data_IF_785735392822
#
_entry.id   IF_785735392822
#
_cell.length_a   1.000
_cell.length_b   1.000
_cell.length_c   1.000
_cell.angle_alpha   90.00
_cell.angle_beta   90.00
_cell.angle_gamma   90.00
#
_symmetry.space_group_name_H-M   'P 1'
#
loop_
_entity.id
_entity.type
_entity.pdbx_description
1 polymer ?
#
# COMPACT_ATOMS: atom_id res chain seq x y z
N UNK A 1 30.04 1.68 6.37
CA UNK A 1 29.75 0.45 5.61
C UNK A 1 28.62 -0.16 6.04
N UNK A 2 28.71 -0.91 7.09
CA UNK A 2 27.44 -1.58 7.91
C UNK A 2 26.23 -0.25 7.74
N UNK A 3 26.17 0.53 8.50
CA UNK A 3 24.69 1.71 8.67
C UNK A 3 24.32 1.58 6.84
N UNK A 4 25.18 2.28 5.73
CA UNK A 4 24.00 1.99 4.44
C UNK A 4 23.68 0.70 4.56
N UNK A 5 24.68 -0.49 4.66
CA UNK A 5 23.71 -1.87 4.61
C UNK A 5 22.41 -2.06 4.93
N UNK A 6 22.09 -1.52 6.65
CA UNK A 6 20.87 -2.02 7.06
C UNK A 6 20.11 -0.70 6.88
N UNK A 7 20.47 0.53 6.06
CA UNK A 7 19.16 1.37 6.03
C UNK A 7 18.70 1.19 4.02
N UNK A 8 19.80 0.37 3.82
CA UNK A 8 19.67 0.36 2.41
C UNK A 8 18.97 -1.27 2.53
N UNK A 9 19.14 -1.98 3.33
CA UNK A 9 18.45 -3.53 3.73
C UNK A 9 16.65 -3.06 4.51
N UNK A 10 16.62 -1.70 5.06
CA UNK A 10 15.59 -1.27 5.62
C UNK A 10 14.88 -0.55 4.02
N UNK A 11 15.14 0.23 3.40
CA UNK A 11 14.39 0.24 2.11
C UNK A 11 13.81 -0.75 1.36
N UNK A 12 14.71 -1.59 1.27
CA UNK A 12 14.50 -2.60 0.38
C UNK A 12 13.03 -3.45 0.95
N UNK A 13 12.52 -3.99 2.43
CA UNK A 13 12.02 -4.37 2.82
C UNK A 13 10.94 -3.45 2.78
N UNK A 14 11.04 -1.85 3.31
CA UNK A 14 9.54 -0.88 2.80
C UNK A 14 9.35 -1.37 1.49
N UNK A 15 9.67 -1.26 0.64
CA UNK A 15 9.58 -1.73 -0.83
C UNK A 15 8.84 -2.67 -1.14
N UNK A 16 9.05 -3.83 -0.63
CA UNK A 16 8.80 -5.36 -0.55
C UNK A 16 7.25 -5.09 0.02
N UNK A 17 7.01 -4.00 1.01
CA UNK A 17 5.60 -4.17 2.12
C UNK A 17 4.48 -3.20 1.34
N UNK A 18 4.99 -2.10 0.58
CA UNK A 18 4.83 -1.57 -0.37
C UNK A 18 4.16 -2.21 -1.52
N UNK A 19 4.64 -2.97 -1.89
CA UNK A 19 4.08 -4.19 -3.23
C UNK A 19 3.61 -4.91 -3.01
N UNK A 20 2.82 -5.51 -1.85
CA UNK A 20 2.50 -6.45 -0.94
C UNK A 20 1.12 -6.03 -1.31
N UNK A 21 1.06 -4.48 0.14
CA UNK A 21 -0.30 -4.04 -0.66
C UNK A 21 -0.47 -3.80 -1.77
N UNK A 22 0.32 -3.58 -2.93
CA UNK A 22 -0.45 -3.10 -4.04
C UNK A 22 -1.18 -4.27 -4.91
N UNK A 23 -0.73 -5.44 -4.38
CA UNK A 23 -1.14 -7.06 -4.87
C UNK A 23 -2.42 -6.82 -3.84
N UNK A 24 -2.40 -6.86 -2.78
CA UNK A 24 -3.81 -6.84 -1.96
C UNK A 24 -4.94 -5.99 -2.10
N UNK A 25 -4.38 -4.47 -2.56
CA UNK A 25 -5.66 -3.45 -3.23
C UNK A 25 -5.82 -3.71 -4.25
N UNK A 26 -4.87 -4.49 -5.61
CA UNK A 26 -5.58 -5.16 -6.97
C UNK A 26 -6.74 -6.23 -6.88
N UNK A 27 -6.87 -7.08 -5.71
CA UNK A 27 -7.15 -8.09 -5.36
C UNK A 27 -8.64 -7.92 -4.74
N UNK A 28 -8.64 -6.97 -4.08
CA UNK A 28 -9.65 -6.57 -3.33
C UNK A 28 -10.13 -5.79 -3.93
N UNK A 29 -9.93 -4.96 -5.01
CA UNK A 29 -10.62 -4.19 -5.75
C UNK A 29 -11.33 -4.65 -7.09
N UNK A 30 -10.34 -5.76 -7.67
CA UNK A 30 -11.20 -6.87 -8.60
C UNK A 30 -12.17 -7.28 -7.79
N UNK A 31 -12.32 -7.74 -7.21
CA UNK A 31 -13.58 -8.53 -5.75
C UNK A 31 -14.90 -7.29 -5.72
N UNK A 32 -14.17 -6.46 -5.85
CA UNK A 32 -15.49 -5.32 -5.24
C UNK A 32 -16.31 -4.96 -6.85
N UNK A 33 -15.21 -4.98 -7.74
CA UNK A 33 -15.59 -4.60 -9.14
C UNK A 33 -16.60 -5.34 -9.89
N UNK A 34 -16.32 -6.88 -9.40
CA UNK A 34 -16.55 -8.38 -9.83
C UNK A 34 -18.08 -8.33 -9.11
N UNK A 35 -18.63 -8.43 -7.86
CA UNK A 35 -19.26 -9.11 -6.78
C UNK A 35 -19.88 -7.45 -5.86
N UNK A 36 -19.76 -6.71 -6.00
CA UNK A 36 -20.57 -5.73 -5.25
C UNK A 36 -21.48 -5.38 -5.98
N UNK A 37 -22.99 -5.35 -5.29
CA UNK A 37 -23.73 -4.93 -5.69
C UNK A 37 -24.73 -4.20 -4.68
N UNK A 38 -24.81 -2.92 -4.72
CA UNK A 38 -24.83 -1.51 -3.72
C UNK A 38 -26.56 -1.66 -3.93
N UNK A 39 -27.09 -2.13 -2.64
CA UNK A 39 -27.99 -2.38 -2.30
C UNK A 39 -29.07 -0.90 -2.20
N UNK A 40 -28.26 0.20 -2.31
CA UNK A 40 -29.19 1.31 -2.17
C UNK A 40 -29.11 2.11 -3.59
N UNK A 41 -28.20 1.49 -4.46
CA UNK A 41 -28.71 1.63 -5.76
C UNK A 41 -29.81 0.97 -6.32
N UNK A 42 -29.85 -0.50 -6.22
CA UNK A 42 -30.85 -0.80 -6.49
C UNK A 42 -32.19 -0.39 -5.78
N UNK A 43 -32.31 0.55 -4.68
CA UNK A 43 -33.73 1.07 -4.05
C UNK A 43 -33.60 2.00 -5.11
N UNK A 44 -32.85 3.19 -5.03
CA UNK A 44 -33.04 4.17 -5.86
C UNK A 44 -33.52 4.04 -6.99
N UNK A 45 -32.66 2.73 -7.82
CA UNK A 45 -33.77 2.57 -9.38
C UNK A 45 -34.79 2.07 -9.52
N UNK A 46 -35.66 1.93 -8.06
CA UNK A 46 -36.89 1.04 -7.72
C UNK A 46 -36.52 -0.55 -8.48
N UNK A 47 -35.83 -1.27 -8.59
CA UNK A 47 -35.33 -2.53 -8.15
C UNK A 47 -36.06 -3.35 -7.48
N UNK A 48 -36.99 -3.85 -7.54
CA UNK A 48 -37.72 -4.82 -6.46
C UNK A 48 -36.91 -6.30 -6.33
N UNK A 49 -36.14 -6.21 -5.45
CA UNK A 49 -35.07 -7.49 -5.72
C UNK A 49 -36.43 -9.00 -4.80
N UNK A 50 -36.76 -9.70 -5.27
CA UNK A 50 -37.61 -10.75 -4.60
C UNK A 50 -36.85 -11.49 -3.86
N UNK A 51 -35.27 -11.87 -4.29
CA UNK A 51 -35.17 -12.78 -2.88
C UNK A 51 -33.87 -11.81 -1.92
N UNK A 52 -33.22 -12.45 -1.09
CA UNK A 52 -32.22 -11.56 -0.49
C UNK A 52 -30.86 -11.94 -1.45
N UNK A 53 -30.07 -10.37 -1.54
CA UNK A 53 -28.84 -10.73 -2.16
C UNK A 53 -28.05 -11.97 -1.51
N UNK A 54 -26.84 -12.56 -2.58
CA UNK A 54 -26.32 -13.41 -2.00
C UNK A 54 -24.98 -12.65 -0.46
N UNK A 55 -24.42 -13.41 -0.16
CA UNK A 55 -24.01 -12.83 0.99
C UNK A 55 -22.19 -12.20 0.31
N UNK A 56 -21.96 -13.00 -0.64
CA UNK A 56 -20.87 -12.58 -1.28
C UNK A 56 -20.40 -11.22 -2.00
N UNK A 57 -21.90 -10.49 -2.03
CA UNK A 57 -22.39 -9.63 -2.50
C UNK A 57 -22.02 -8.01 -1.77
N UNK A 58 -21.65 -8.57 -0.35
CA UNK A 58 -21.56 -7.51 0.23
C UNK A 58 -20.30 -6.95 0.63
N UNK A 59 -19.20 -7.36 0.09
CA UNK A 59 -17.72 -6.74 0.13
C UNK A 59 -17.26 -5.80 1.20
N UNK A 60 -17.46 -5.54 2.27
CA UNK A 60 -17.43 -5.03 3.26
C UNK A 60 -15.79 -5.45 3.85
N UNK A 61 -15.49 -6.99 3.74
CA UNK A 61 -13.95 -7.28 4.38
C UNK A 61 -12.86 -6.53 2.95
N UNK A 62 -13.59 -6.34 1.72
CA UNK A 62 -12.91 -5.79 0.94
C UNK A 62 -12.37 -4.16 1.01
N UNK A 63 -13.78 -3.93 1.39
CA UNK A 63 -13.39 -2.42 1.77
C UNK A 63 -12.62 -2.20 2.75
N UNK A 64 -12.91 -2.89 4.20
CA UNK A 64 -11.98 -2.43 4.92
C UNK A 64 -10.77 -2.93 4.88
N UNK A 65 -10.02 -4.09 4.16
CA UNK A 65 -8.89 -4.11 3.57
C UNK A 65 -8.28 -3.24 2.84
N UNK A 66 -8.87 -2.14 1.79
CA UNK A 66 -8.30 -1.16 0.84
C UNK A 66 -7.98 -0.28 2.20
N UNK A 67 -9.25 -0.07 2.99
CA UNK A 67 -9.07 1.51 4.14
C UNK A 67 -7.53 0.65 4.66
N UNK A 68 -7.50 -0.33 5.46
CA UNK A 68 -6.31 -0.68 5.89
C UNK A 68 -4.95 -0.38 5.80
N UNK A 69 -4.70 -0.81 4.28
CA UNK A 69 -3.86 -0.92 2.85
C UNK A 69 -3.55 0.66 3.00
N UNK A 70 -4.44 1.60 2.53
CA UNK A 70 -3.92 2.77 2.41
C UNK A 70 -3.48 3.63 3.28
N UNK A 71 -4.16 3.63 4.96
CA UNK A 71 -3.12 3.98 5.67
C UNK A 71 -1.96 3.51 6.32
N UNK A 72 -1.50 1.95 6.01
CA UNK A 72 -0.46 1.18 6.19
C UNK A 72 0.50 1.93 5.01
N UNK A 73 0.53 2.17 3.58
CA UNK A 73 1.05 2.53 2.39
C UNK A 73 1.34 4.08 2.86
N UNK A 74 0.43 4.79 3.19
CA UNK A 74 0.55 6.54 3.57
C UNK A 74 1.83 5.99 4.43
N UNK A 75 1.97 5.63 5.78
CA UNK A 75 3.16 5.13 6.41
C UNK A 75 4.13 4.92 6.40
N UNK A 76 3.54 4.12 5.37
CA UNK A 76 5.21 3.03 4.75
C UNK A 76 6.34 4.45 3.75
N UNK A 77 4.74 5.23 2.92
CA UNK A 77 5.80 5.88 1.89
C UNK A 77 6.51 7.35 2.90
N UNK A 78 6.04 7.29 3.71
CA UNK A 78 6.83 8.46 4.86
C UNK A 78 8.09 7.79 5.28
N UNK A 79 8.21 6.34 5.74
CA UNK A 79 9.31 5.95 6.15
C UNK A 79 10.03 5.89 4.88
N UNK A 80 9.65 5.33 4.38
CA UNK A 80 10.51 5.16 2.49
C UNK A 80 11.43 6.58 2.42
N UNK A 81 10.55 7.56 2.28
CA UNK A 81 11.01 8.97 2.01
C UNK A 81 12.27 9.16 3.27
N UNK A 82 11.75 9.24 4.15
CA UNK A 82 12.98 9.28 5.49
C UNK A 82 14.26 8.69 5.29
N UNK A 83 13.97 7.18 5.02
CA UNK A 83 14.93 6.12 4.61
C UNK A 83 15.92 7.03 4.01
N UNK A 84 15.25 6.84 2.72
CA UNK A 84 16.11 7.88 1.22
C UNK A 84 16.65 8.91 1.77
N UNK A 85 16.21 9.30 2.20
CA UNK A 85 16.73 11.33 2.82
C UNK A 85 18.30 10.50 4.05
N UNK A 86 17.57 9.89 4.39
CA UNK A 86 18.86 9.56 5.85
C UNK A 86 20.87 8.75 4.71
N UNK A 87 19.85 7.92 4.28
CA UNK A 87 20.75 7.08 3.03
C UNK A 87 21.37 8.57 2.03
N UNK A 88 20.72 9.02 1.39
CA UNK A 88 21.65 10.62 1.06
C UNK A 88 22.70 11.44 1.64
N UNK A 89 21.96 11.63 2.85
CA UNK A 89 22.87 11.89 3.86
C UNK A 89 23.65 11.40 4.23
N UNK A 90 23.81 10.10 4.73
CA UNK A 90 25.12 8.80 4.83
C UNK A 90 26.16 9.02 3.85
N UNK A 91 25.37 9.02 2.81
CA UNK A 91 26.35 8.56 1.41
C UNK A 91 27.38 10.01 1.21
N UNK A 92 26.72 11.26 1.35
CA UNK A 92 27.77 12.75 1.13
C UNK A 92 28.28 12.80 1.94
N UNK A 93 28.15 12.88 3.50
CA UNK A 93 28.55 12.22 4.66
C UNK A 93 30.23 11.43 4.19
N UNK A 94 30.33 10.24 3.89
CA UNK A 94 31.18 9.64 3.54
C UNK A 94 31.94 10.18 2.46
N UNK A 95 31.54 10.54 1.27
CA UNK A 95 31.90 11.50 -0.02
C UNK A 95 32.96 12.57 0.28
N UNK A 96 32.41 13.35 1.42
CA UNK A 96 33.42 14.32 2.39
C UNK A 96 34.56 13.97 2.79
N UNK A 97 34.00 13.01 3.60
CA UNK A 97 35.80 12.20 4.57
C UNK A 97 37.01 11.40 3.51
N UNK A 98 36.31 11.11 2.25
CA UNK A 98 37.15 10.74 1.49
C UNK A 98 37.60 12.00 -0.19
N UNK A 99 38.07 13.06 0.37
CA UNK A 99 38.79 14.23 -0.60
C UNK A 99 39.91 13.46 -1.38
N UNK A 100 39.74 12.55 -2.41
CA UNK A 100 41.40 12.43 -2.83
C UNK A 100 41.23 11.31 -3.78
N UNK A 101 40.40 10.13 -3.57
CA UNK A 101 40.37 8.93 -4.86
C UNK A 101 39.72 8.73 -6.14
N UNK A 102 40.78 9.22 -7.05
CA UNK A 102 40.39 9.62 -8.32
C UNK A 102 40.60 8.40 -8.77
#
# INVERSE_FOLDING_TARGET
MKKISILAKATILVTIALFVCTIDDFLSLHDIYKDYVSKQALQYLGVEISKPLPDWTNTELEWFSITISYTVRFSLVIVSLCLLLMLKRTIAKMRMQQPGSL
#
